data_IF_235530285515
#
_entry.id   IF_235530285515
#
_cell.length_a   1.000
_cell.length_b   1.000
_cell.length_c   1.000
_cell.angle_alpha   90.00
_cell.angle_beta   90.00
_cell.angle_gamma   90.00
#
_symmetry.space_group_name_H-M   'P 1'
#
loop_
_entity.id
_entity.type
_entity.pdbx_description
1 polymer ?
#
# COMPACT_ATOMS: atom_id res chain seq x y z
N UNK A 1 9.28 -89.74 31.31
CA UNK A 1 9.49 -89.02 32.06
C UNK A 1 10.52 -87.61 32.27
N UNK A 2 9.99 -86.28 31.74
CA UNK A 2 11.16 -85.14 31.78
C UNK A 2 11.58 -85.15 32.71
N UNK A 3 13.13 -84.92 32.84
CA UNK A 3 13.79 -84.88 33.95
C UNK A 3 13.45 -83.45 34.63
N UNK A 4 14.27 -82.83 35.71
CA UNK A 4 13.72 -81.64 36.36
C UNK A 4 14.62 -80.81 35.90
N UNK A 5 15.50 -80.98 35.66
CA UNK A 5 16.28 -80.09 34.36
C UNK A 5 15.60 -79.92 32.95
N UNK A 6 15.19 -80.81 32.51
CA UNK A 6 14.47 -80.32 31.02
C UNK A 6 13.58 -79.29 31.71
N UNK A 7 12.67 -79.30 32.07
CA UNK A 7 11.41 -78.54 32.84
C UNK A 7 12.07 -77.21 33.14
N UNK A 8 13.47 -77.05 33.84
CA UNK A 8 13.57 -75.77 33.99
C UNK A 8 14.15 -75.18 32.65
N UNK A 9 14.96 -75.84 32.09
CA UNK A 9 15.30 -75.73 30.67
C UNK A 9 14.35 -74.51 29.95
N UNK A 10 13.27 -75.72 29.62
CA UNK A 10 12.20 -74.73 29.08
C UNK A 10 11.06 -73.70 30.01
N UNK A 11 11.11 -73.45 31.32
CA UNK A 11 10.96 -72.48 31.89
C UNK A 11 11.96 -70.79 31.27
N UNK A 12 13.29 -71.20 31.28
CA UNK A 12 14.30 -70.37 30.87
C UNK A 12 14.02 -69.91 29.55
N UNK A 13 14.28 -71.00 28.63
CA UNK A 13 13.73 -70.77 27.42
C UNK A 13 12.47 -69.77 27.45
N UNK A 14 11.11 -69.91 27.46
CA UNK A 14 9.95 -69.25 27.88
C UNK A 14 10.22 -67.81 28.11
N UNK A 15 10.92 -67.76 29.67
CA UNK A 15 11.13 -66.59 29.98
C UNK A 15 12.16 -66.11 29.00
N UNK A 16 12.73 -66.26 28.38
CA UNK A 16 14.00 -65.66 27.72
C UNK A 16 13.44 -65.05 26.61
N UNK A 17 12.29 -65.81 26.01
CA UNK A 17 11.60 -65.16 24.90
C UNK A 17 10.61 -64.13 25.46
N UNK A 18 10.09 -64.17 26.33
CA UNK A 18 8.79 -63.45 26.70
C UNK A 18 9.39 -62.12 26.93
N UNK A 19 11.05 -62.06 27.92
CA UNK A 19 12.02 -60.86 27.84
C UNK A 19 12.22 -59.99 26.49
N UNK A 20 12.79 -61.03 25.48
CA UNK A 20 12.88 -60.65 24.42
C UNK A 20 11.67 -59.94 23.62
N UNK A 21 10.58 -60.51 23.54
CA UNK A 21 9.46 -59.96 23.22
C UNK A 21 8.78 -58.82 23.54
N UNK A 22 8.87 -58.45 25.38
CA UNK A 22 9.02 -57.17 25.79
C UNK A 22 9.61 -56.04 25.23
N UNK A 23 10.94 -56.52 25.02
CA UNK A 23 12.56 -55.45 24.92
C UNK A 23 11.50 -55.46 23.15
N UNK A 24 11.36 -56.04 22.16
CA UNK A 24 10.97 -55.50 21.30
C UNK A 24 9.68 -54.44 21.30
N UNK A 25 8.73 -54.55 22.10
CA UNK A 25 7.83 -54.09 22.45
C UNK A 25 7.88 -52.72 23.13
N UNK A 26 8.29 -52.34 23.86
CA UNK A 26 9.08 -51.11 24.11
C UNK A 26 9.87 -50.76 23.37
N UNK A 27 11.00 -51.33 22.75
CA UNK A 27 11.41 -50.36 21.27
C UNK A 27 10.15 -49.72 20.04
N UNK A 28 9.73 -50.73 19.83
CA UNK A 28 8.73 -50.25 19.09
C UNK A 28 7.05 -48.99 19.46
N UNK A 29 7.18 -49.58 20.81
CA UNK A 29 6.45 -48.33 21.71
C UNK A 29 7.08 -46.86 21.60
N UNK A 30 8.29 -46.99 21.78
CA UNK A 30 9.38 -46.15 22.02
C UNK A 30 9.13 -45.28 20.51
N UNK A 31 9.71 -45.79 19.11
CA UNK A 31 9.52 -45.40 18.03
C UNK A 31 8.11 -44.39 17.82
N UNK A 32 7.10 -45.57 17.96
CA UNK A 32 5.68 -45.07 17.72
C UNK A 32 5.63 -43.52 18.53
N UNK A 33 5.59 -43.83 19.42
CA UNK A 33 5.58 -42.48 20.58
C UNK A 33 6.75 -41.06 19.98
N UNK A 34 7.78 -41.51 19.70
CA UNK A 34 8.44 -40.63 18.90
C UNK A 34 7.81 -39.71 17.91
N UNK A 35 7.42 -40.92 16.70
CA UNK A 35 6.87 -40.05 15.31
C UNK A 35 5.31 -39.07 15.78
N UNK A 36 4.78 -39.92 16.75
CA UNK A 36 3.69 -38.88 17.06
C UNK A 36 3.81 -37.42 17.85
N UNK A 37 5.33 -37.45 18.46
CA UNK A 37 5.52 -36.18 19.08
C UNK A 37 6.41 -35.35 18.18
N UNK A 38 6.54 -36.16 17.25
CA UNK A 38 7.08 -35.06 16.00
C UNK A 38 5.64 -34.57 15.13
N UNK A 39 4.67 -35.63 15.00
CA UNK A 39 3.50 -34.80 14.56
C UNK A 39 3.31 -33.65 14.82
N UNK A 40 2.94 -34.31 16.43
CA UNK A 40 2.24 -33.18 17.29
C UNK A 40 3.02 -31.82 17.07
N UNK A 41 4.53 -31.78 17.00
CA UNK A 41 5.35 -30.39 16.54
C UNK A 41 4.81 -30.08 15.73
N UNK A 42 4.42 -30.45 14.79
CA UNK A 42 4.15 -30.16 13.39
C UNK A 42 3.21 -29.56 12.98
N UNK A 43 1.71 -30.21 13.79
CA UNK A 43 1.10 -29.54 13.96
C UNK A 43 0.59 -28.22 14.23
N UNK A 44 1.44 -28.09 15.45
CA UNK A 44 1.32 -26.82 16.35
C UNK A 44 2.49 -26.12 15.69
N UNK A 45 3.92 -25.94 15.34
CA UNK A 45 4.14 -25.12 13.81
C UNK A 45 2.98 -24.71 13.21
N UNK A 46 2.10 -25.40 12.74
CA UNK A 46 1.54 -25.09 11.29
C UNK A 46 0.35 -24.26 11.75
N UNK A 47 -0.22 -24.56 13.01
CA UNK A 47 -1.12 -23.93 13.38
C UNK A 47 -0.52 -22.87 13.63
N UNK A 48 0.24 -22.64 14.70
CA UNK A 48 0.91 -21.09 14.68
C UNK A 48 1.07 -19.85 13.39
N UNK A 49 1.74 -20.86 12.16
CA UNK A 49 1.61 -20.19 10.91
C UNK A 49 0.46 -19.80 10.64
N UNK A 50 -0.90 -20.26 10.67
CA UNK A 50 -2.10 -20.33 10.14
C UNK A 50 -2.57 -19.07 11.48
N UNK A 51 -2.43 -19.28 12.24
CA UNK A 51 -2.66 -18.04 13.20
C UNK A 51 -2.22 -16.39 12.97
N UNK A 52 -0.68 -16.61 12.72
CA UNK A 52 -0.41 -15.11 12.30
C UNK A 52 -0.71 -14.72 10.83
N UNK A 53 -1.02 -15.80 10.02
CA UNK A 53 -1.44 -15.24 8.55
C UNK A 53 -2.76 -15.06 8.93
N UNK A 54 -4.06 -15.49 9.53
CA UNK A 54 -5.03 -14.75 10.32
C UNK A 54 -5.23 -13.12 10.79
N UNK A 55 -4.34 -13.26 11.65
CA UNK A 55 -3.77 -12.01 12.31
C UNK A 55 -3.26 -10.68 11.04
N UNK A 56 -2.59 -10.84 10.54
CA UNK A 56 -2.05 -10.29 9.23
C UNK A 56 -3.53 -10.14 8.20
N UNK A 57 -4.52 -10.97 7.97
CA UNK A 57 -5.68 -11.12 6.86
C UNK A 57 -6.64 -9.94 7.52
N UNK A 58 -6.48 -10.28 8.91
CA UNK A 58 -7.77 -9.48 9.99
C UNK A 58 -6.91 -7.82 9.46
N UNK A 59 -6.10 -7.51 9.91
CA UNK A 59 -5.84 -6.02 9.83
C UNK A 59 -5.54 -5.51 8.37
N UNK A 60 -5.16 -6.68 6.88
CA UNK A 60 -5.59 -5.96 6.29
C UNK A 60 -6.83 -5.66 5.43
N UNK A 61 -8.31 -6.61 5.55
CA UNK A 61 -9.58 -5.89 5.83
C UNK A 61 -9.54 -4.63 6.09
N UNK A 62 -9.06 -4.69 7.38
CA UNK A 62 -9.57 -3.34 7.97
C UNK A 62 -9.30 -2.18 7.44
N UNK A 63 -7.60 -2.37 6.82
CA UNK A 63 -7.17 -1.38 5.85
C UNK A 63 -8.23 -1.23 4.70
N UNK A 64 -8.37 -2.30 3.68
CA UNK A 64 -9.18 -2.63 3.04
C UNK A 64 -10.57 -1.65 3.30
N UNK A 65 -11.29 -1.71 4.29
CA UNK A 65 -12.41 -0.95 5.05
C UNK A 65 -12.11 0.52 4.86
N UNK A 66 -11.46 1.15 5.59
CA UNK A 66 -10.63 2.14 5.56
C UNK A 66 -10.85 3.07 4.49
N UNK A 67 -10.09 2.18 3.44
CA UNK A 67 -9.65 2.74 1.82
C UNK A 67 -11.08 3.15 1.22
N UNK A 68 -11.85 2.12 1.40
CA UNK A 68 -13.26 1.97 0.31
C UNK A 68 -14.19 3.25 0.97
N UNK A 69 -14.43 3.78 2.38
CA UNK A 69 -14.68 4.87 2.86
C UNK A 69 -14.24 5.84 2.27
N UNK A 70 -12.79 6.21 2.53
CA UNK A 70 -11.95 7.08 2.01
C UNK A 70 -12.28 7.65 0.93
N UNK A 71 -12.48 6.78 -0.44
CA UNK A 71 -13.11 6.81 -1.82
C UNK A 71 -14.35 7.15 -1.77
N UNK A 72 -14.91 6.26 -1.12
CA UNK A 72 -16.28 6.99 -1.32
C UNK A 72 -16.72 8.37 -0.74
N UNK A 73 -16.00 8.76 0.59
CA UNK A 73 -16.09 10.56 0.55
C UNK A 73 -15.44 11.16 -0.82
N UNK A 74 -14.24 10.51 -1.21
CA UNK A 74 -13.89 11.39 -2.30
C UNK A 74 -14.51 11.59 -3.12
N UNK A 75 -15.57 10.65 -3.80
CA UNK A 75 -16.06 10.17 -5.06
C UNK A 75 -17.73 11.29 -4.54
N UNK A 76 -18.20 11.51 -3.49
CA UNK A 76 -19.31 12.22 -3.06
C UNK A 76 -18.72 13.31 -3.21
N UNK A 77 -17.27 14.18 -2.77
CA UNK A 77 -17.00 15.53 -2.51
C UNK A 77 -17.11 15.86 -3.83
N UNK A 78 -16.66 14.89 -4.48
CA UNK A 78 -16.32 15.36 -6.16
C UNK A 78 -17.88 15.69 -6.83
N UNK A 79 -18.62 14.57 -6.72
CA UNK A 79 -20.04 14.32 -7.53
C UNK A 79 -20.55 15.94 -6.76
N UNK A 80 -20.98 16.45 -5.46
CA UNK A 80 -21.03 17.31 -4.78
C UNK A 80 -20.65 18.78 -6.05
N UNK A 81 -19.32 18.94 -6.17
CA UNK A 81 -18.55 19.76 -6.84
C UNK A 81 -19.06 20.01 -7.93
N UNK A 82 -19.25 18.69 -8.68
CA UNK A 82 -19.59 18.69 -9.95
C UNK A 82 -21.20 19.24 -10.01
N UNK A 83 -21.87 18.67 -9.44
CA UNK A 83 -23.41 19.96 -9.47
C UNK A 83 -23.63 21.17 -9.12
N UNK A 84 -22.26 21.88 -8.24
CA UNK A 84 -22.52 23.28 -8.11
C UNK A 84 -22.00 23.71 -9.51
N UNK A 85 -20.92 22.99 -9.95
CA UNK A 85 -20.30 23.71 -11.40
C UNK A 85 -21.31 23.49 -12.39
N UNK A 86 -21.93 22.31 -12.69
CA UNK A 86 -23.45 21.83 -13.49
C UNK A 86 -24.56 23.51 -12.98
N UNK A 87 -24.75 23.74 -11.53
CA UNK A 87 -25.88 25.32 -11.53
C UNK A 87 -25.27 26.21 -12.08
N UNK A 88 -23.71 26.67 -11.96
CA UNK A 88 -23.28 27.71 -12.57
C UNK A 88 -22.87 27.98 -13.89
N UNK A 89 -22.77 26.83 -14.76
CA UNK A 89 -22.77 27.17 -15.99
C UNK A 89 -23.88 26.92 -16.36
N UNK A 90 -25.21 26.49 -16.16
CA UNK A 90 -26.39 26.90 -16.49
C UNK A 90 -27.14 28.38 -16.49
N UNK A 91 -26.27 28.93 -14.99
CA UNK A 91 -26.69 30.10 -14.61
C UNK A 91 -26.12 31.08 -15.73
N UNK A 92 -24.92 30.55 -16.01
CA UNK A 92 -24.34 31.46 -17.33
C UNK A 92 -24.74 31.51 -18.70
N UNK A 93 -25.00 30.34 -19.09
CA UNK A 93 -25.52 29.91 -20.51
C UNK A 93 -26.95 30.39 -20.54
N UNK A 94 -27.53 30.76 -18.95
CA UNK A 94 -28.86 31.33 -18.97
C UNK A 94 -28.79 33.34 -19.66
N UNK A 95 -27.84 33.41 -18.58
CA UNK A 95 -27.27 35.06 -18.86
C UNK A 95 -26.37 35.13 -20.46
N UNK A 96 -26.07 34.71 -20.79
CA UNK A 96 -25.68 34.55 -22.11
C UNK A 96 -26.61 34.61 -22.95
N UNK A 97 -27.48 33.69 -23.28
CA UNK A 97 -29.15 33.83 -23.86
C UNK A 97 -29.73 35.11 -23.88
N UNK A 98 -30.21 35.68 -22.50
CA UNK A 98 -30.70 36.93 -22.03
C UNK A 98 -29.70 37.84 -22.88
N UNK A 99 -28.15 37.86 -22.90
CA UNK A 99 -27.71 38.83 -23.50
C UNK A 99 -28.00 39.00 -24.89
N UNK A 100 -27.85 37.85 -25.71
CA UNK A 100 -27.75 37.67 -27.18
C UNK A 100 -29.12 37.90 -27.61
N UNK A 101 -30.59 37.55 -26.66
CA UNK A 101 -31.76 37.61 -27.05
C UNK A 101 -31.71 39.60 -27.03
N UNK A 102 -31.31 40.57 -26.48
CA UNK A 102 -30.98 41.72 -26.05
C UNK A 102 -30.37 42.31 -27.30
N UNK A 103 -29.38 41.92 -27.85
CA UNK A 103 -28.26 42.48 -28.92
C UNK A 103 -29.49 41.91 -30.23
N UNK A 104 -30.02 40.82 -30.35
CA UNK A 104 -31.15 40.65 -31.42
C UNK A 104 -32.30 41.14 -31.65
N UNK A 105 -32.46 41.89 -30.62
CA UNK A 105 -33.60 42.81 -30.29
C UNK A 105 -33.65 44.61 -30.98
N UNK A 106 -32.17 44.39 -30.30
CA UNK A 106 -31.99 45.91 -30.87
C UNK A 106 -31.86 46.58 -29.55
N UNK A 107 -30.57 47.16 -29.19
CA UNK A 107 -30.84 47.91 -27.73
C UNK A 107 -31.32 49.04 -28.08
N UNK A 108 -32.74 49.65 -27.53
CA UNK A 108 -33.03 50.62 -28.03
C UNK A 108 -33.94 51.69 -27.16
N UNK A 109 -33.75 51.49 -26.03
CA UNK A 109 -34.41 51.96 -25.08
C UNK A 109 -33.19 52.52 -24.01
N UNK A 110 -33.02 53.40 -23.41
CA UNK A 110 -31.99 53.55 -21.58
C UNK A 110 -32.26 52.28 -21.45
N UNK A 111 -33.30 51.98 -20.63
CA UNK A 111 -33.51 51.26 -19.67
C UNK A 111 -33.47 49.80 -20.13
N UNK A 112 -33.08 49.55 -21.48
CA UNK A 112 -32.32 48.30 -22.13
C UNK A 112 -30.79 48.12 -21.95
N UNK A 113 -30.27 49.63 -22.18
CA UNK A 113 -28.82 49.47 -21.62
C UNK A 113 -28.17 49.38 -19.98
N UNK A 114 -29.31 49.85 -19.48
CA UNK A 114 -29.02 49.53 -17.90
C UNK A 114 -29.52 48.20 -17.82
N UNK A 115 -30.38 47.20 -18.15
CA UNK A 115 -30.74 46.29 -17.95
C UNK A 115 -28.91 45.09 -18.54
N UNK A 116 -28.62 45.74 -20.24
CA UNK A 116 -27.65 45.40 -20.13
C UNK A 116 -26.26 44.93 -19.85
N UNK A 117 -26.11 46.30 -19.24
CA UNK A 117 -24.95 46.22 -18.19
C UNK A 117 -24.87 45.44 -17.24
N UNK A 118 -25.88 45.72 -16.64
CA UNK A 118 -26.28 44.74 -15.01
C UNK A 118 -25.77 42.87 -15.23
N UNK A 119 -26.37 42.47 -16.80
CA UNK A 119 -26.42 41.29 -17.19
C UNK A 119 -25.20 41.24 -17.44
N UNK A 120 -24.23 42.05 -17.99
CA UNK A 120 -22.58 42.31 -18.14
C UNK A 120 -21.55 41.95 -16.89
N UNK A 121 -22.54 42.88 -16.05
CA UNK A 121 -21.56 42.63 -14.61
C UNK A 121 -21.67 41.19 -13.85
N UNK A 122 -23.09 40.82 -14.12
CA UNK A 122 -23.80 39.52 -13.28
C UNK A 122 -22.60 38.23 -14.26
N UNK A 123 -22.35 38.29 -15.56
CA UNK A 123 -21.10 37.26 -16.28
C UNK A 123 -19.55 38.06 -15.98
N UNK A 124 -19.95 38.80 -15.88
CA UNK A 124 -18.23 39.13 -14.98
C UNK A 124 -17.99 38.77 -13.91
N UNK A 125 -19.07 38.93 -13.11
CA UNK A 125 -18.95 38.25 -11.24
C UNK A 125 -19.10 37.21 -11.55
N UNK A 126 -19.99 36.04 -12.42
CA UNK A 126 -19.84 34.90 -12.85
C UNK A 126 -18.41 33.88 -12.90
N UNK A 127 -17.71 35.09 -13.64
CA UNK A 127 -16.46 34.76 -14.30
C UNK A 127 -14.90 35.77 -13.12
N UNK A 128 -15.39 35.27 -11.19
CA UNK A 128 -15.01 35.72 -10.65
C UNK A 128 -12.97 34.85 -10.75
N UNK A 129 -12.11 35.40 -10.09
CA UNK A 129 -11.00 35.62 -10.37
C UNK A 129 -10.50 34.06 -9.69
N UNK A 130 -10.03 33.21 -10.98
CA UNK A 130 -10.11 31.99 -10.95
C UNK A 130 -9.47 31.79 -9.62
N UNK A 131 -10.30 30.46 -8.44
CA UNK A 131 -9.56 30.42 -6.87
C UNK A 131 -8.63 29.85 -7.50
N UNK A 132 -7.33 30.07 -7.26
CA UNK A 132 -6.06 28.81 -7.61
C UNK A 132 -6.49 27.63 -7.57
N UNK A 133 -6.60 26.91 -8.09
CA UNK A 133 -6.93 25.59 -8.19
C UNK A 133 -5.28 25.23 -7.23
N UNK A 134 -6.02 24.42 -5.89
CA UNK A 134 -4.82 24.09 -5.55
C UNK A 134 -3.88 23.03 -6.29
N UNK A 135 -3.13 23.24 -6.58
CA UNK A 135 -2.46 23.27 -7.84
C UNK A 135 -1.09 24.00 -8.25
N UNK A 136 -0.74 24.88 -7.26
CA UNK A 136 0.87 25.03 -7.24
C UNK A 136 1.64 23.70 -6.94
N UNK A 137 1.81 22.95 -7.27
CA UNK A 137 2.36 21.54 -7.00
C UNK A 137 3.38 21.99 -5.83
N UNK A 138 3.25 22.38 -4.92
CA UNK A 138 4.23 21.87 -3.69
C UNK A 138 3.63 19.99 -3.62
N UNK A 139 4.59 19.09 -3.95
CA UNK A 139 4.47 17.76 -3.97
C UNK A 139 4.30 17.47 -2.48
N UNK A 140 3.28 18.14 -1.66
CA UNK A 140 2.76 17.35 0.29
C UNK A 140 2.64 16.45 -0.37
N UNK A 141 3.09 15.39 0.57
CA UNK A 141 2.96 13.99 1.03
C UNK A 141 1.95 14.12 2.18
N UNK A 142 0.31 14.09 2.16
CA UNK A 142 -0.69 14.06 3.53
C UNK A 142 -0.50 12.77 3.76
N UNK A 143 0.20 12.85 5.49
CA UNK A 143 -0.09 11.54 6.09
C UNK A 143 -0.89 11.65 7.23
N UNK A 144 -1.80 10.75 7.67
CA UNK A 144 -2.98 11.35 8.55
C UNK A 144 -2.52 9.71 9.72
N UNK A 145 -2.62 10.42 10.71
CA UNK A 145 -2.33 10.12 12.33
C UNK A 145 -3.71 10.04 13.46
N UNK A 146 -4.23 8.96 13.63
CA UNK A 146 -5.17 8.87 14.35
C UNK A 146 -4.54 8.39 15.87
N UNK A 147 -4.78 8.93 16.75
CA UNK A 147 -4.95 8.17 18.56
C UNK A 147 -6.05 7.29 18.75
N UNK A 148 -5.33 6.13 18.40
CA UNK A 148 -6.75 5.10 18.37
C UNK A 148 -7.07 4.84 19.81
N UNK A 149 -7.50 5.01 20.68
CA UNK A 149 -7.70 5.22 21.83
C UNK A 149 -8.83 6.63 21.80
N UNK A 150 -8.80 7.20 21.57
CA UNK A 150 -9.38 8.99 21.73
C UNK A 150 -10.18 9.40 20.46
N UNK A 151 -9.68 9.15 18.99
CA UNK A 151 -10.10 9.32 18.39
C UNK A 151 -9.68 10.54 17.28
N UNK A 152 -8.85 11.06 18.60
CA UNK A 152 -8.31 12.32 18.03
C UNK A 152 -7.24 12.34 16.27
N UNK A 153 -7.54 13.20 15.42
CA UNK A 153 -7.02 12.91 14.33
C UNK A 153 -6.15 14.14 13.54
N UNK A 154 -4.94 14.13 13.69
CA UNK A 154 -3.84 14.58 12.85
C UNK A 154 -3.71 14.62 11.65
N UNK A 155 -3.70 15.44 10.95
CA UNK A 155 -3.24 15.42 9.15
C UNK A 155 -1.79 16.37 9.49
N UNK A 156 -1.34 15.43 9.39
CA UNK A 156 0.20 15.67 9.19
C UNK A 156 1.00 15.66 7.55
N UNK A 157 0.94 16.72 7.05
CA UNK A 157 1.45 16.94 5.24
C UNK A 157 2.69 17.40 5.84
N UNK A 158 3.34 17.03 4.70
CA UNK A 158 4.88 16.38 4.59
C UNK A 158 5.46 17.17 3.43
N UNK A 159 6.21 18.18 3.32
CA UNK A 159 6.83 18.59 1.93
C UNK A 159 7.83 17.43 1.15
N UNK A 160 7.88 17.41 0.12
CA UNK A 160 9.04 16.57 -0.56
C UNK A 160 10.71 16.66 0.15
N UNK A 161 10.63 18.16 0.19
CA UNK A 161 11.64 18.61 0.77
C UNK A 161 12.28 17.95 2.32
N UNK A 162 10.76 17.88 3.23
CA UNK A 162 11.12 17.27 4.61
C UNK A 162 11.17 15.96 4.37
N UNK A 163 10.40 15.34 3.01
CA UNK A 163 10.74 13.46 3.35
C UNK A 163 12.15 13.50 3.17
N UNK A 164 12.87 13.73 2.10
CA UNK A 164 14.38 13.74 1.28
C UNK A 164 14.82 14.24 2.76
N UNK A 165 15.14 14.99 3.37
CA UNK A 165 16.01 14.99 4.66
C UNK A 165 15.77 14.17 5.72
N UNK A 166 15.04 13.93 6.09
CA UNK A 166 14.37 12.85 7.08
C UNK A 166 14.45 10.85 6.53
N UNK A 167 14.43 11.09 5.14
CA UNK A 167 14.59 9.89 4.72
C UNK A 167 15.35 9.38 3.65
N UNK A 168 16.64 10.00 3.52
CA UNK A 168 17.30 9.87 3.07
C UNK A 168 18.52 8.25 2.81
N UNK A 169 18.45 8.03 4.10
CA UNK A 169 19.15 6.60 3.51
C UNK A 169 18.35 5.60 3.35
N UNK A 170 17.05 5.60 3.41
CA UNK A 170 16.30 4.64 2.90
C UNK A 170 15.71 5.42 1.07
N UNK A 171 16.27 6.58 0.54
CA UNK A 171 16.01 6.66 -0.84
C UNK A 171 17.40 6.28 -1.42
N UNK A 172 18.43 6.06 -0.15
CA UNK A 172 20.08 5.68 -1.29
C UNK A 172 19.97 4.41 -0.90
N UNK A 173 18.94 3.26 -0.51
CA UNK A 173 19.09 1.93 -0.35
C UNK A 173 18.19 1.49 -1.46
N UNK A 174 17.58 2.33 -1.44
CA UNK A 174 16.29 2.31 -2.81
C UNK A 174 17.00 2.53 -4.36
N UNK A 175 17.89 3.62 -4.37
CA UNK A 175 18.55 4.01 -5.70
C UNK A 175 19.73 2.32 -5.67
N UNK A 176 20.63 2.30 -4.63
CA UNK A 176 21.22 1.12 -4.41
C UNK A 176 20.41 -0.18 -5.03
N UNK A 177 19.55 -0.49 -4.89
CA UNK A 177 17.96 -1.58 -5.43
C UNK A 177 18.28 -1.36 -6.81
N UNK A 178 18.06 -0.38 -7.46
CA UNK A 178 18.01 -0.27 -8.79
C UNK A 178 19.11 -0.70 -9.59
N UNK A 179 20.19 -1.01 -9.13
CA UNK A 179 21.14 -1.01 -9.77
C UNK A 179 22.10 -2.40 -9.40
N UNK A 180 21.81 -2.54 -8.45
CA UNK A 180 23.03 -4.00 -7.80
C UNK A 180 21.97 -5.23 -8.53
N UNK A 181 23.34 -5.66 -8.86
CA UNK A 181 23.18 -7.56 -9.63
C UNK A 181 24.03 -8.26 -8.82
N UNK A 182 24.65 -7.98 -7.81
CA UNK A 182 25.47 -8.75 -7.55
C UNK A 182 24.97 -10.22 -7.15
N UNK A 183 25.82 -11.68 -7.41
CA UNK A 183 24.88 -12.67 -6.75
C UNK A 183 26.08 -13.00 -5.60
N UNK A 184 25.57 -14.29 -4.64
CA UNK A 184 26.76 -14.51 -4.05
C UNK A 184 27.99 -15.27 -4.39
N UNK A 185 29.14 -14.80 -4.29
CA UNK A 185 30.72 -15.69 -4.59
C UNK A 185 30.87 -16.86 -3.94
N UNK A 186 30.44 -18.05 -4.20
CA UNK A 186 30.78 -19.32 -3.59
C UNK A 186 29.94 -19.68 -2.78
N UNK A 187 30.39 -20.95 -1.73
CA UNK A 187 29.81 -21.15 -0.75
C UNK A 187 29.61 -20.84 1.01
N UNK A 188 30.37 -19.56 0.68
CA UNK A 188 30.25 -18.66 1.42
C UNK A 188 28.82 -17.67 1.01
N UNK A 189 28.06 -17.54 2.41
CA UNK A 189 26.53 -16.41 1.81
C UNK A 189 27.07 -15.00 1.67
N UNK A 190 28.52 -14.70 1.62
CA UNK A 190 29.48 -13.20 2.01
C UNK A 190 29.55 -12.87 0.49
N UNK A 191 28.43 -11.89 0.03
CA UNK A 191 29.01 -10.73 -1.25
C UNK A 191 29.33 -10.13 -1.45
N UNK A 192 30.41 -10.03 -1.91
CA UNK A 192 31.47 -8.43 -1.80
C UNK A 192 30.95 -7.43 -2.39
N UNK A 193 29.65 -6.93 -2.41
CA UNK A 193 28.86 -5.83 -2.95
C UNK A 193 29.50 -4.82 -2.70
N UNK A 194 29.89 -3.75 -4.08
CA UNK A 194 30.75 -2.37 -3.95
C UNK A 194 29.07 -1.31 -4.09
N UNK A 195 27.76 -1.62 -4.63
CA UNK A 195 27.18 -1.10 -4.83
C UNK A 195 26.68 0.25 -4.36
N UNK A 196 27.00 0.34 -2.72
CA UNK A 196 27.09 1.64 -2.24
C UNK A 196 27.88 2.66 -2.97
N UNK A 197 29.40 2.04 -2.54
CA UNK A 197 30.40 2.76 -3.17
C UNK A 197 30.21 3.80 -4.36
N UNK A 198 29.04 3.19 -5.44
CA UNK A 198 28.86 3.32 -6.54
C UNK A 198 27.61 4.32 -6.43
N UNK A 199 26.61 4.16 -5.48
CA UNK A 199 25.36 4.55 -5.18
C UNK A 199 25.46 6.43 -4.32
N UNK A 200 27.03 6.45 -4.03
CA UNK A 200 27.39 7.57 -3.46
C UNK A 200 27.62 8.65 -4.09
N UNK A 201 27.69 8.29 -5.64
CA UNK A 201 28.30 9.04 -6.29
C UNK A 201 26.98 10.01 -7.87
N UNK A 202 25.51 9.11 -6.61
CA UNK A 202 24.55 10.04 -7.75
C UNK A 202 24.27 11.16 -6.33
N UNK A 203 23.70 12.25 -7.05
CA UNK A 203 22.88 13.42 -6.39
C UNK A 203 21.34 13.50 -7.09
N UNK A 204 20.68 13.69 -5.28
CA UNK A 204 19.34 14.30 -5.23
C UNK A 204 18.99 15.23 -6.64
N UNK A 205 18.38 15.39 -7.78
CA UNK A 205 17.81 16.45 -8.01
C UNK A 205 16.52 17.02 -7.99
N UNK A 206 16.60 18.53 -8.05
CA UNK A 206 15.18 19.08 -7.95
C UNK A 206 14.35 18.92 -8.54
N UNK A 207 12.63 18.64 -7.81
CA UNK A 207 11.81 18.35 -8.61
C UNK A 207 11.23 18.81 -9.78
N UNK A 208 11.70 20.37 -10.34
CA UNK A 208 11.56 20.82 -11.21
C UNK A 208 12.42 19.59 -12.31
N UNK A 209 13.40 19.87 -12.51
CA UNK A 209 14.55 19.22 -12.60
C UNK A 209 14.15 17.87 -13.24
N UNK A 210 14.07 17.06 -12.45
CA UNK A 210 12.88 15.63 -12.25
C UNK A 210 11.97 15.43 -13.31
N UNK A 211 10.98 16.60 -13.27
CA UNK A 211 9.66 16.48 -14.28
C UNK A 211 10.46 16.56 -15.50
N UNK A 212 11.16 17.45 -15.48
CA UNK A 212 11.47 17.74 -17.24
C UNK A 212 12.39 16.62 -17.75
N UNK A 213 13.22 15.78 -16.48
CA UNK A 213 13.44 14.79 -17.06
C UNK A 213 12.77 13.49 -17.23
N UNK A 214 11.71 13.13 -16.80
CA UNK A 214 10.87 12.37 -17.00
C UNK A 214 10.27 12.68 -18.30
N UNK A 215 10.00 14.01 -18.47
CA UNK A 215 9.09 14.22 -19.66
C UNK A 215 9.77 13.85 -20.65
N UNK A 216 11.38 14.30 -21.07
CA UNK A 216 12.51 13.85 -21.77
C UNK A 216 12.33 12.73 -22.13
N UNK A 217 12.14 11.58 -20.82
CA UNK A 217 12.47 10.41 -21.26
C UNK A 217 11.03 9.88 -21.98
N UNK A 218 10.40 10.23 -21.51
CA UNK A 218 9.00 9.71 -22.20
C UNK A 218 8.88 9.92 -23.91
N UNK A 219 9.39 11.06 -23.91
CA UNK A 219 9.48 11.39 -25.95
C UNK A 219 10.62 10.40 -25.76
N UNK A 220 11.78 9.99 -25.60
CA UNK A 220 12.79 9.39 -26.38
C UNK A 220 12.52 7.80 -26.29
N UNK A 221 10.95 7.14 -25.86
CA UNK A 221 10.54 6.21 -26.27
C UNK A 221 9.73 5.75 -27.11
N UNK A 222 9.51 7.20 -27.88
CA UNK A 222 7.99 6.50 -29.12
C UNK A 222 8.79 6.93 -30.04
N UNK A 223 9.88 7.28 -30.42
CA UNK A 223 11.23 6.49 -32.05
C UNK A 223 11.92 5.37 -31.45
N UNK A 224 11.95 4.00 -30.99
CA UNK A 224 12.50 3.12 -31.70
C UNK A 224 11.03 1.92 -32.02
#
# INVERSE_FOLDING_TARGET
MPTETQHLEQRIAALQSDLNAQDQALDDAATENNERELSRRDWFEEAQRLEKENERLRTDVERQRRLKMLVAEKLQNALANCSVYRVQLAERDALLQQGLEMINRGIVSFDDQVEYRQKLAALSASAGPAKPCPGETQSQFAFVYEHPQTGERHIVTVTRDEVIEHMEEQLFEKLCECFCKCQPVGETNVVDCRCDEVGEQFELVKEEQARAALDKATEGASHE
#
